data_IF_766259209487
#
_entry.id   IF_766259209487
#
_cell.length_a   1.000
_cell.length_b   1.000
_cell.length_c   1.000
_cell.angle_alpha   90.00
_cell.angle_beta   90.00
_cell.angle_gamma   90.00
#
_symmetry.space_group_name_H-M   'P 1'
#
loop_
_entity.id
_entity.type
_entity.pdbx_description
1 polymer ?
#
# COMPACT_ATOMS: atom_id res chain seq x y z
N UNK A 1 -2.70 20.08 0.31
CA UNK A 1 -3.49 19.12 -0.10
C UNK A 1 -2.67 18.14 -0.48
N UNK A 2 -1.70 16.67 0.47
CA UNK A 2 -1.58 15.62 0.27
C UNK A 2 -2.34 14.63 -0.38
N UNK A 3 -1.95 14.29 -1.75
CA UNK A 3 -2.90 13.09 -2.55
C UNK A 3 -1.54 11.87 -2.25
N UNK A 4 -1.36 10.48 -1.72
CA UNK A 4 -0.92 9.88 -1.67
C UNK A 4 -1.55 8.61 -2.06
N UNK A 5 -1.00 7.99 -3.27
CA UNK A 5 -1.90 7.01 -4.45
C UNK A 5 -0.86 5.91 -3.91
N UNK A 6 -1.30 4.73 -3.21
CA UNK A 6 -0.83 2.92 -3.19
C UNK A 6 -1.49 2.27 -4.05
N UNK A 7 -0.69 1.54 -4.68
CA UNK A 7 -1.25 0.33 -5.50
C UNK A 7 -0.46 -0.64 -4.88
N UNK A 8 -1.56 -1.71 -4.53
CA UNK A 8 -1.11 -2.90 -4.16
C UNK A 8 -1.63 -3.90 -4.97
N UNK A 9 -1.00 -5.28 -4.82
CA UNK A 9 -1.35 -6.72 -5.76
C UNK A 9 -2.79 -6.89 -5.38
N UNK A 10 -3.64 -7.24 -6.26
CA UNK A 10 -5.42 -7.46 -5.24
C UNK A 10 -4.97 -8.56 -4.18
N UNK A 11 -6.05 -8.74 -3.38
CA UNK A 11 -5.97 -9.61 -2.25
C UNK A 11 -4.52 -10.30 -1.46
N UNK A 12 -3.85 -9.48 -1.81
CA UNK A 12 -2.26 -8.89 -0.22
C UNK A 12 -2.66 -8.39 0.57
N UNK A 13 -3.41 -7.78 0.91
CA UNK A 13 -3.72 -7.05 1.38
C UNK A 13 -5.20 -7.60 2.29
N UNK A 14 -5.46 -7.82 3.37
CA UNK A 14 -7.22 -7.73 3.89
C UNK A 14 -7.89 -6.19 4.08
N UNK A 15 -9.26 -5.92 3.80
CA UNK A 15 -9.59 -4.90 3.66
C UNK A 15 -9.31 -3.66 5.05
N UNK A 16 -9.07 -4.43 6.42
CA UNK A 16 -8.66 -4.16 7.41
C UNK A 16 -6.91 -3.89 7.59
N UNK A 17 -5.96 -4.92 6.30
CA UNK A 17 -4.67 -4.13 6.57
C UNK A 17 -4.80 -2.86 5.63
N UNK A 18 -5.71 -2.83 4.67
CA UNK A 18 -5.73 -1.67 3.69
C UNK A 18 -5.94 -0.60 4.90
N UNK A 19 -7.07 -0.53 5.39
CA UNK A 19 -7.30 0.65 6.41
C UNK A 19 -6.43 1.12 7.55
N UNK A 20 -5.23 0.07 7.78
CA UNK A 20 -4.13 -0.09 8.77
C UNK A 20 -3.14 0.97 8.05
N UNK A 21 -3.24 0.68 6.81
CA UNK A 21 -2.30 0.74 5.58
C UNK A 21 -2.32 2.96 5.67
N UNK A 22 -3.84 2.82 5.32
CA UNK A 22 -3.75 4.61 5.19
C UNK A 22 -3.80 4.99 6.40
N UNK A 23 -4.04 4.80 7.40
CA UNK A 23 -4.43 5.12 8.82
C UNK A 23 -2.50 5.73 8.89
N UNK A 24 -1.51 5.01 8.90
CA UNK A 24 -0.44 5.16 8.89
C UNK A 24 0.48 5.54 8.09
N UNK A 25 -0.16 5.60 6.71
CA UNK A 25 0.83 6.84 6.03
C UNK A 25 0.33 8.17 6.07
N UNK A 26 -1.04 8.12 6.75
CA UNK A 26 -1.64 9.67 6.92
C UNK A 26 -1.08 10.06 8.11
N UNK A 27 -0.59 9.14 9.20
CA UNK A 27 0.11 10.05 10.53
C UNK A 27 1.42 10.32 10.00
N UNK A 28 2.00 9.33 9.06
CA UNK A 28 3.55 9.92 8.47
C UNK A 28 3.89 11.03 7.91
N UNK A 29 2.00 11.37 6.64
CA UNK A 29 2.24 12.68 5.78
C UNK A 29 2.45 13.84 6.72
N UNK A 30 1.27 13.77 8.27
CA UNK A 30 0.89 14.62 9.03
C UNK A 30 1.85 15.09 10.10
N UNK A 31 3.12 14.10 10.18
CA UNK A 31 4.28 14.53 10.85
C UNK A 31 5.38 15.60 10.26
N UNK A 32 5.15 15.21 9.36
CA UNK A 32 5.92 16.66 7.65
C UNK A 32 5.25 17.33 7.94
N UNK A 33 3.94 17.46 7.60
CA UNK A 33 3.04 18.36 6.61
C UNK A 33 2.33 19.20 8.05
N UNK A 34 1.65 18.40 9.25
CA UNK A 34 1.34 19.30 10.43
C UNK A 34 0.28 18.58 10.83
N UNK A 35 -0.46 18.72 11.94
CA UNK A 35 -1.87 18.34 12.16
C UNK A 35 -2.82 19.00 11.59
N UNK A 36 -3.12 20.20 11.05
CA UNK A 36 -3.48 20.91 10.55
C UNK A 36 -4.61 20.33 9.21
N UNK A 37 -3.30 19.79 8.71
CA UNK A 37 -3.98 19.51 7.17
C UNK A 37 -4.91 17.80 7.19
N UNK A 38 -4.39 17.14 8.29
CA UNK A 38 -5.40 15.82 8.68
C UNK A 38 -6.72 15.91 7.37
N UNK A 39 -7.72 16.96 7.78
CA UNK A 39 -8.94 16.71 7.06
C UNK A 39 -8.93 16.81 5.31
N UNK A 40 -7.57 17.42 5.03
CA UNK A 40 -7.37 17.46 3.64
C UNK A 40 -6.07 16.68 2.95
N UNK A 41 -5.60 15.31 3.93
CA UNK A 41 -5.14 14.63 3.63
C UNK A 41 -5.34 13.47 3.45
N UNK A 42 -5.18 13.16 1.76
CA UNK A 42 -5.79 11.78 1.33
C UNK A 42 -4.78 11.02 0.56
N UNK A 43 -5.09 10.10 1.03
CA UNK A 43 -4.78 8.27 0.81
C UNK A 43 -5.80 7.31 -0.42
N UNK A 44 -5.36 7.04 -0.55
CA UNK A 44 -5.78 6.07 -1.70
C UNK A 44 -5.13 4.79 -2.26
N UNK A 45 -5.53 3.87 -1.91
CA UNK A 45 -5.15 2.37 -2.34
C UNK A 45 -5.95 2.07 -3.31
N UNK A 46 -5.02 1.82 -4.23
CA UNK A 46 -5.82 1.15 -5.67
C UNK A 46 -5.35 -0.68 -5.98
N UNK A 47 -5.88 -1.36 -6.33
CA UNK A 47 -5.91 -2.86 -6.01
C UNK A 47 -5.66 -2.72 -7.77
N UNK A 48 -4.37 -3.90 -8.19
CA UNK A 48 -3.62 -4.16 -9.45
C UNK A 48 -4.34 -5.57 -9.51
N UNK A 49 -4.95 -6.23 -10.46
CA UNK A 49 -5.51 -7.83 -10.61
C UNK A 49 -3.81 -8.41 -10.75
N UNK A 50 -4.21 -9.41 -9.53
CA UNK A 50 -2.91 -10.91 -9.76
C UNK A 50 -2.44 -10.64 -11.15
N UNK A 51 -1.43 -10.71 -11.36
CA UNK A 51 -0.59 -11.30 -12.85
C UNK A 51 -0.02 -10.04 -13.56
N UNK A 52 -0.95 -8.70 -13.32
CA UNK A 52 -0.77 -7.60 -14.06
C UNK A 52 0.39 -6.56 -13.25
N UNK A 53 1.13 -6.82 -12.30
CA UNK A 53 2.24 -6.32 -11.97
C UNK A 53 3.35 -6.57 -12.26
N UNK A 54 3.79 -5.88 -13.48
CA UNK A 54 5.11 -6.37 -13.97
C UNK A 54 6.18 -6.46 -13.11
N UNK A 55 7.42 -7.39 -13.38
CA UNK A 55 9.14 -7.21 -12.81
C UNK A 55 9.60 -7.51 -13.62
N UNK A 56 9.90 -6.73 -14.34
CA UNK A 56 11.07 -7.23 -15.42
C UNK A 56 10.42 -8.24 -16.61
N UNK A 57 9.44 -7.64 -16.65
CA UNK A 57 8.38 -8.57 -17.93
C UNK A 57 7.37 -9.77 -17.74
N UNK A 58 7.84 -10.30 -15.69
CA UNK A 58 6.65 -11.10 -15.41
C UNK A 58 5.68 -10.70 -14.58
N UNK A 59 4.64 -11.00 -14.56
CA UNK A 59 3.60 -10.53 -13.75
C UNK A 59 3.75 -11.18 -12.28
N UNK A 60 3.69 -10.46 -11.64
CA UNK A 60 3.79 -10.71 -10.14
C UNK A 60 2.42 -10.81 -9.65
N UNK A 61 2.16 -12.63 -8.90
CA UNK A 61 0.49 -12.81 -8.59
C UNK A 61 0.78 -12.30 -6.98
N UNK A 62 -0.90 -12.95 -6.65
CA UNK A 62 -0.91 -12.34 -5.36
C UNK A 62 -0.69 -13.64 -4.83
N UNK A 63 -0.21 -15.04 -4.86
CA UNK A 63 0.26 -15.61 -4.06
C UNK A 63 1.97 -15.67 -4.22
N UNK A 64 2.81 -14.97 -5.09
CA UNK A 64 3.91 -14.49 -4.96
C UNK A 64 4.21 -13.22 -3.86
N UNK A 65 3.09 -12.23 -3.66
CA UNK A 65 3.13 -11.24 -3.00
C UNK A 65 2.91 -11.95 -1.47
N UNK A 66 2.00 -12.58 -1.43
CA UNK A 66 1.75 -13.37 -0.20
C UNK A 66 2.93 -14.05 0.56
N UNK A 67 3.69 -14.70 -0.47
CA UNK A 67 4.89 -15.36 0.15
C UNK A 67 6.37 -14.54 0.62
N UNK A 68 6.27 -13.45 -0.22
CA UNK A 68 7.00 -12.39 0.47
C UNK A 68 7.21 -11.90 1.45
N UNK A 69 5.51 -11.65 1.72
CA UNK A 69 5.15 -11.19 3.11
C UNK A 69 5.58 -12.12 3.87
N UNK A 70 5.40 -13.67 4.07
CA UNK A 70 5.02 -14.31 5.13
C UNK A 70 6.82 -14.57 5.40
N UNK A 71 7.61 -14.28 4.16
CA UNK A 71 8.98 -14.70 4.31
C UNK A 71 9.96 -14.09 5.63
N UNK A 72 10.91 -14.60 6.06
CA UNK A 72 11.60 -13.96 6.59
C UNK A 72 12.23 -12.03 6.59
N UNK A 73 12.54 -11.72 6.92
CA UNK A 73 13.62 -10.19 6.41
C UNK A 73 14.64 -10.90 6.01
N UNK A 74 15.48 -10.15 4.94
CA UNK A 74 16.53 -10.73 4.30
C UNK A 74 17.71 -10.11 5.29
N UNK A 75 18.80 -10.27 5.21
CA UNK A 75 20.15 -9.94 6.04
C UNK A 75 20.08 -10.57 7.10
#
# INVERSE_FOLDING_TARGET
MPLIQISVVEGALSDQQKSQLISKVTEAALAVYGEGLRPHCWVIVNDVKSGQWGLGGQGLTTEAVKALMAAPPAG
#
